data_IF_387068025230
#
_entry.id   IF_387068025230
#
_cell.length_a   1.000
_cell.length_b   1.000
_cell.length_c   1.000
_cell.angle_alpha   90.00
_cell.angle_beta   90.00
_cell.angle_gamma   90.00
#
_symmetry.space_group_name_H-M   'P 1'
#
loop_
_entity.id
_entity.type
_entity.pdbx_description
1 polymer ?
#
# COMPACT_ATOMS: atom_id res chain seq x y z
N UNK A 1 -2.87 23.41 -1.85
CA UNK A 1 -3.51 23.39 -0.72
C UNK A 1 -3.06 21.72 -0.29
N UNK A 2 -2.77 20.97 1.01
CA UNK A 2 -2.80 19.75 1.39
C UNK A 2 -3.83 19.53 1.66
N UNK A 3 -4.52 18.19 1.03
CA UNK A 3 -5.66 18.07 1.47
C UNK A 3 -5.02 17.38 3.05
N UNK A 4 -6.53 17.54 3.99
CA UNK A 4 -6.33 16.79 5.08
C UNK A 4 -6.32 14.90 5.36
N UNK A 5 -6.43 14.65 4.23
CA UNK A 5 -6.21 13.09 4.41
C UNK A 5 -4.75 12.90 3.78
N UNK A 6 -3.81 13.84 2.84
CA UNK A 6 -2.47 13.59 2.54
C UNK A 6 -1.72 14.00 4.16
N UNK A 7 -2.64 15.06 4.84
CA UNK A 7 -1.52 15.35 6.17
C UNK A 7 -1.64 14.30 7.13
N UNK A 8 -2.67 13.57 7.24
CA UNK A 8 -3.09 11.97 8.02
C UNK A 8 -1.81 11.47 7.45
N UNK A 9 -1.70 10.83 5.95
CA UNK A 9 -1.33 9.91 6.02
C UNK A 9 0.49 10.35 5.87
N UNK A 10 0.99 11.34 6.18
CA UNK A 10 2.07 11.89 6.42
C UNK A 10 2.59 11.75 7.82
N UNK A 11 1.00 11.70 8.57
CA UNK A 11 1.72 11.66 10.05
C UNK A 11 1.65 10.16 10.39
N UNK A 12 1.00 9.36 10.12
CA UNK A 12 0.66 7.77 9.75
C UNK A 12 1.95 7.50 9.46
N UNK A 13 2.80 7.81 8.58
CA UNK A 13 4.12 7.11 8.28
C UNK A 13 5.27 7.45 8.56
N UNK A 14 4.84 8.78 9.52
CA UNK A 14 6.24 9.39 9.81
C UNK A 14 6.43 8.57 11.32
N UNK A 15 5.16 8.46 11.73
CA UNK A 15 4.90 7.89 13.32
C UNK A 15 5.33 6.33 13.02
N UNK A 16 5.32 6.07 12.02
CA UNK A 16 5.57 4.45 12.09
C UNK A 16 6.90 4.04 11.39
N UNK A 17 7.75 5.70 10.75
CA UNK A 17 8.82 5.04 10.18
C UNK A 17 9.61 4.70 10.66
N UNK A 18 10.52 3.62 10.41
CA UNK A 18 11.71 2.32 11.05
C UNK A 18 11.09 1.57 11.92
N UNK A 19 10.02 1.99 12.12
CA UNK A 19 8.95 0.32 12.85
C UNK A 19 8.27 -0.20 12.04
N UNK A 20 8.10 -1.72 12.56
CA UNK A 20 6.96 -2.78 12.37
C UNK A 20 5.63 -1.95 13.17
N UNK A 21 4.64 -2.15 12.64
CA UNK A 21 3.28 -1.84 12.72
C UNK A 21 2.28 -3.00 12.93
N UNK A 22 1.00 -2.96 13.69
CA UNK A 22 0.18 -3.60 13.20
C UNK A 22 -1.31 -3.05 13.09
N UNK A 23 -2.43 -3.43 12.89
CA UNK A 23 -3.90 -2.79 12.75
C UNK A 23 -4.16 -2.15 13.99
N UNK A 24 -3.82 -2.62 15.28
CA UNK A 24 -4.29 -2.64 16.46
C UNK A 24 -3.59 -1.38 16.97
N UNK A 25 -1.79 -1.46 16.49
CA UNK A 25 -1.42 -0.01 16.97
C UNK A 25 -2.03 1.34 16.18
N UNK A 26 -1.91 1.34 15.08
CA UNK A 26 -2.65 2.29 14.13
C UNK A 26 -3.87 2.68 15.11
N UNK A 27 -4.75 1.60 15.52
CA UNK A 27 -6.03 2.14 16.39
C UNK A 27 -5.69 2.84 17.09
N UNK A 28 -4.60 2.41 18.61
CA UNK A 28 -4.57 2.49 19.55
C UNK A 28 -3.54 3.76 19.52
N UNK A 29 -2.28 3.77 18.39
CA UNK A 29 -1.86 5.37 18.48
C UNK A 29 -2.53 6.60 18.37
N UNK A 30 -3.94 6.21 17.42
CA UNK A 30 -4.18 7.56 16.95
C UNK A 30 -6.07 7.40 17.37
N UNK A 31 -6.18 7.03 18.49
CA UNK A 31 -7.48 6.79 19.31
C UNK A 31 -8.92 6.62 18.21
N UNK A 32 -8.53 5.83 17.38
CA UNK A 32 -9.23 5.66 16.54
C UNK A 32 -10.62 5.54 16.97
N UNK A 33 -11.85 5.95 16.80
CA UNK A 33 -13.28 5.70 17.33
C UNK A 33 -13.98 4.48 16.66
N UNK A 34 -13.00 3.42 15.61
CA UNK A 34 -13.83 2.32 15.03
C UNK A 34 -12.61 2.08 14.87
N UNK A 35 -11.97 0.55 14.61
CA UNK A 35 -12.05 -0.05 13.84
C UNK A 35 -12.04 -0.54 12.87
N UNK A 36 -12.84 -0.19 12.27
CA UNK A 36 -13.21 -0.30 10.63
C UNK A 36 -12.23 0.77 10.17
N UNK A 37 -12.34 2.02 10.55
CA UNK A 37 -11.44 3.26 10.56
C UNK A 37 -9.92 2.83 9.96
N UNK A 38 -9.63 1.84 11.01
CA UNK A 38 -8.19 1.39 10.86
C UNK A 38 -7.88 0.72 9.68
N UNK A 39 -8.81 -0.34 9.23
CA UNK A 39 -8.70 -0.89 8.40
C UNK A 39 -9.12 -0.61 6.89
N UNK A 40 -9.87 0.56 6.75
CA UNK A 40 -9.40 1.36 5.52
C UNK A 40 -8.27 2.10 5.52
N UNK A 41 -7.76 2.71 6.24
CA UNK A 41 -6.39 3.76 6.29
C UNK A 41 -5.92 2.58 5.83
N UNK A 42 -5.37 1.44 6.50
CA UNK A 42 -4.32 0.70 5.86
C UNK A 42 -4.66 0.30 4.31
N UNK A 43 -5.34 -0.43 3.89
CA UNK A 43 -6.52 -0.47 2.65
C UNK A 43 -5.53 0.65 1.73
N UNK A 44 -5.43 1.87 2.16
CA UNK A 44 -5.50 3.13 1.47
C UNK A 44 -3.46 3.39 1.67
N UNK A 45 -3.02 3.14 2.84
CA UNK A 45 -1.58 3.15 2.45
C UNK A 45 -1.03 1.92 1.56
N UNK A 46 -1.83 0.80 2.20
CA UNK A 46 -1.14 -0.32 1.04
C UNK A 46 -1.31 0.01 -0.43
N UNK A 47 -2.38 0.69 -0.65
CA UNK A 47 -2.91 0.61 -2.40
C UNK A 47 -1.87 1.83 -2.47
N UNK A 48 -1.58 2.62 -1.83
CA UNK A 48 -0.95 4.30 -2.32
C UNK A 48 0.80 3.48 -2.28
N UNK A 49 1.12 2.08 -2.01
CA UNK A 49 2.55 2.07 -1.77
C UNK A 49 3.37 2.54 -0.69
N UNK A 50 2.59 3.48 -0.03
CA UNK A 50 3.08 4.07 1.19
C UNK A 50 3.67 2.92 2.39
N UNK A 51 3.11 1.49 2.31
CA UNK A 51 3.42 1.15 3.30
C UNK A 51 3.55 -0.37 2.53
N UNK A 52 4.27 -1.52 3.10
CA UNK A 52 3.80 -2.94 2.84
C UNK A 52 3.74 -3.67 3.94
N UNK A 53 3.44 -4.66 3.23
CA UNK A 53 2.70 -6.48 4.38
C UNK A 53 4.20 -7.02 4.56
N UNK A 54 5.09 -7.09 5.76
CA UNK A 54 5.96 -7.79 6.25
C UNK A 54 5.66 -9.42 6.01
N UNK A 55 6.99 -10.50 6.07
CA UNK A 55 6.62 -11.69 6.07
C UNK A 55 5.72 -12.43 7.15
N UNK A 56 6.09 -11.65 8.32
CA UNK A 56 5.38 -12.02 9.49
C UNK A 56 3.32 -11.22 9.56
N UNK A 57 3.11 -10.44 8.69
CA UNK A 57 2.18 -10.27 8.68
C UNK A 57 1.62 -8.88 9.35
N UNK A 58 2.90 -7.81 9.59
CA UNK A 58 3.20 -7.12 9.87
C UNK A 58 3.11 -6.05 9.05
N UNK A 59 2.90 -4.93 9.35
CA UNK A 59 3.36 -3.85 8.21
C UNK A 59 4.11 -2.63 8.38
N UNK A 60 5.02 -2.47 7.20
CA UNK A 60 6.25 -1.59 7.34
C UNK A 60 6.12 -0.57 6.55
N UNK A 61 7.00 0.77 7.08
CA UNK A 61 6.78 2.02 6.11
C UNK A 61 7.74 1.55 4.85
N UNK A 62 7.40 2.10 3.54
CA UNK A 62 8.34 2.37 2.71
C UNK A 62 9.13 3.47 2.22
N UNK A 63 10.47 2.88 2.00
CA UNK A 63 11.30 3.75 2.17
C UNK A 63 11.22 4.88 0.95
N UNK A 64 10.54 4.68 -0.07
CA UNK A 64 10.35 5.95 -0.93
C UNK A 64 8.89 6.47 -0.34
N UNK A 65 8.51 6.84 0.81
CA UNK A 65 7.00 7.05 1.20
C UNK A 65 7.04 8.45 1.06
N UNK A 66 7.95 9.00 1.87
CA UNK A 66 8.50 10.86 1.77
C UNK A 66 8.16 11.72 0.80
N UNK A 67 9.54 10.80 -0.73
CA UNK A 67 8.70 11.12 -1.68
C UNK A 67 7.45 11.07 -2.71
N UNK A 68 6.49 10.08 -2.43
CA UNK A 68 5.91 9.63 -3.01
C UNK A 68 4.62 10.22 -2.30
N UNK A 69 4.60 10.91 -1.05
CA UNK A 69 4.24 11.72 -0.59
C UNK A 69 3.99 13.20 -1.06
N UNK A 70 5.36 13.89 -0.85
CA UNK A 70 5.73 15.01 -1.65
C UNK A 70 5.98 15.03 -2.97
N UNK A 71 5.80 14.48 -4.28
CA UNK A 71 5.38 14.48 -5.51
C UNK A 71 3.80 13.95 -5.59
N UNK A 72 2.63 13.86 -4.82
CA UNK A 72 1.44 13.84 -4.83
C UNK A 72 0.74 12.92 -5.51
N UNK A 73 1.70 11.83 -6.16
CA UNK A 73 1.02 10.97 -6.81
C UNK A 73 0.70 10.18 -5.77
N UNK A 74 -0.40 10.37 -5.40
CA UNK A 74 -1.53 9.45 -4.38
C UNK A 74 -2.03 8.87 -5.96
N UNK A 75 -1.78 7.53 -6.18
CA UNK A 75 -3.07 7.22 -7.27
C UNK A 75 -4.78 7.44 -6.60
N UNK A 76 -4.90 8.56 -7.03
CA UNK A 76 -6.21 9.20 -6.44
C UNK A 76 -7.25 8.01 -7.46
N UNK A 77 -7.86 7.29 -6.06
CA UNK A 77 -9.16 6.47 -7.00
C UNK A 77 -10.51 7.27 -7.71
N UNK A 78 -10.18 7.81 -8.35
CA UNK A 78 -11.22 8.22 -9.78
C UNK A 78 -11.96 6.74 -9.40
N UNK A 79 -13.03 6.64 -8.66
CA UNK A 79 -14.02 5.38 -8.79
C UNK A 79 -14.59 4.55 -9.57
N UNK A 80 -13.64 3.93 -10.17
CA UNK A 80 -13.62 3.01 -11.44
C UNK A 80 -12.56 1.51 -10.62
N UNK A 81 -11.85 1.65 -9.68
CA UNK A 81 -11.16 0.37 -9.91
C UNK A 81 -11.27 -0.69 -9.22
N UNK A 82 -12.42 -0.37 -8.81
CA UNK A 82 -13.27 -2.21 -7.67
C UNK A 82 -13.22 -3.20 -9.08
N UNK A 83 -13.33 -3.11 -9.99
CA UNK A 83 -13.10 -4.46 -10.74
C UNK A 83 -11.85 -4.79 -11.37
N UNK A 84 -10.52 -3.52 -11.54
CA UNK A 84 -9.61 -3.75 -11.81
C UNK A 84 -8.51 -4.47 -11.47
N UNK A 85 -8.48 -4.51 -10.19
CA UNK A 85 -7.59 -4.78 -9.00
C UNK A 85 -6.97 -6.20 -9.24
N UNK A 86 -8.06 -7.11 -9.31
CA UNK A 86 -8.09 -8.56 -9.31
C UNK A 86 -7.64 -9.38 -10.71
N UNK A 87 -8.13 -7.99 -11.78
CA UNK A 87 -7.99 -8.02 -12.77
C UNK A 87 -6.24 -8.28 -13.12
N UNK A 88 -5.93 -7.05 -12.83
CA UNK A 88 -4.24 -6.55 -12.71
C UNK A 88 -3.82 -7.49 -12.20
N UNK A 89 -3.89 -7.84 -11.08
CA UNK A 89 -3.07 -9.02 -10.25
C UNK A 89 -2.74 -10.60 -11.22
N UNK A 90 -4.08 -10.62 -11.55
CA UNK A 90 -4.23 -11.98 -12.78
C UNK A 90 -3.21 -11.60 -13.93
N UNK A 91 -3.51 -10.41 -14.30
CA UNK A 91 -2.74 -9.99 -15.52
C UNK A 91 -1.00 -10.29 -15.49
N UNK A 92 -0.61 -9.57 -14.62
CA UNK A 92 0.21 -9.36 -14.12
C UNK A 92 1.49 -10.66 -13.43
N UNK A 93 0.32 -11.96 -12.67
CA UNK A 93 0.85 -12.94 -12.63
C UNK A 93 0.64 -14.47 -14.43
N UNK A 94 -0.01 -13.54 -15.09
CA UNK A 94 -0.17 -14.17 -16.08
C UNK A 94 1.23 -14.21 -17.49
N UNK A 95 1.46 -12.95 -16.82
CA UNK A 95 2.58 -12.05 -17.48
C UNK A 95 4.24 -12.97 -16.93
N UNK A 96 4.28 -13.01 -15.87
CA UNK A 96 5.17 -13.63 -15.06
C UNK A 96 5.51 -14.86 -15.76
N UNK A 97 4.31 -15.48 -15.20
CA UNK A 97 4.32 -17.03 -15.93
C UNK A 97 5.16 -16.99 -17.49
N UNK A 98 4.63 -16.19 -18.71
CA UNK A 98 5.04 -16.48 -19.96
C UNK A 98 6.20 -15.73 -20.14
N UNK A 99 6.73 -15.19 -18.96
CA UNK A 99 8.55 -14.62 -19.36
C UNK A 99 9.07 -15.93 -18.89
N UNK A 100 8.62 -16.90 -17.78
CA UNK A 100 9.56 -18.06 -16.91
C UNK A 100 9.17 -18.96 -18.38
N UNK A 101 8.21 -19.16 -19.38
CA UNK A 101 8.28 -20.16 -20.15
C UNK A 101 8.81 -20.12 -21.36
N UNK A 102 9.20 -18.70 -21.70
CA UNK A 102 10.07 -18.01 -22.62
C UNK A 102 11.77 -18.26 -22.48
N UNK A 103 11.92 -17.44 -20.81
CA UNK A 103 13.08 -18.59 -20.54
C UNK A 103 13.71 -19.50 -20.13
N UNK A 104 12.34 -20.77 -19.91
CA UNK A 104 12.77 -22.03 -20.09
C UNK A 104 12.64 -22.81 -22.17
N UNK A 105 12.50 -22.01 -22.63
CA UNK A 105 12.66 -22.61 -23.73
C UNK A 105 13.37 -22.09 -24.92
N UNK A 106 14.50 -21.12 -24.40
CA UNK A 106 15.67 -20.35 -24.69
C UNK A 106 16.88 -21.10 -24.31
N UNK A 107 16.52 -21.64 -23.08
CA UNK A 107 17.71 -22.82 -22.50
C UNK A 107 17.76 -24.29 -22.98
N UNK A 108 16.85 -24.62 -23.92
CA UNK A 108 16.04 -25.77 -24.53
C UNK A 108 17.65 -26.05 -26.21
#
# INVERSE_FOLDING_TARGET
MISAQKRRYIEYTTHFNGRVFCRDDLFSEFNMKKRAGATAIIKSLLNYGLIYQDQNGLYRVSANCEQMLKEGKFRSHDSSASANGIAVESALFALVRKFDALLAGVRG
#
